data_IF_726323987283
#
_entry.id   IF_726323987283
#
_cell.length_a   1.000
_cell.length_b   1.000
_cell.length_c   1.000
_cell.angle_alpha   90.00
_cell.angle_beta   90.00
_cell.angle_gamma   90.00
#
_symmetry.space_group_name_H-M   'P 1'
#
loop_
_entity.id
_entity.type
_entity.pdbx_description
1 polymer ?
#
# COMPACT_ATOMS: atom_id res chain seq x y z
N UNK A 1 0.81 -38.64 14.59
CA UNK A 1 0.02 -37.17 14.78
C UNK A 1 -0.89 -37.25 14.67
N UNK A 2 -1.77 -36.06 15.57
CA UNK A 2 -3.02 -36.40 15.74
C UNK A 2 -3.41 -35.21 14.41
N UNK A 3 -4.68 -36.15 13.70
CA UNK A 3 -5.20 -35.20 12.42
C UNK A 3 -5.94 -34.26 12.86
N UNK A 4 -5.83 -33.47 14.24
CA UNK A 4 -6.60 -32.46 15.07
C UNK A 4 -6.42 -31.53 14.13
N UNK A 5 -7.47 -30.31 13.52
CA UNK A 5 -7.38 -29.18 13.15
C UNK A 5 -6.50 -28.60 14.35
N UNK A 6 -5.83 -27.63 14.51
CA UNK A 6 -5.06 -27.14 15.49
C UNK A 6 -6.11 -25.54 15.26
N UNK A 7 -6.98 -25.25 16.34
CA UNK A 7 -7.45 -24.07 16.17
C UNK A 7 -7.06 -22.98 16.90
N UNK A 8 -6.63 -21.96 16.39
CA UNK A 8 -5.85 -20.69 16.46
C UNK A 8 -6.29 -19.88 17.51
N UNK A 9 -6.08 -19.75 18.77
CA UNK A 9 -6.18 -19.49 19.79
C UNK A 9 -6.45 -17.60 19.60
N UNK A 10 -7.12 -17.02 20.41
CA UNK A 10 -7.27 -15.51 20.17
C UNK A 10 -5.84 -14.71 21.27
N UNK A 11 -5.34 -15.55 21.84
CA UNK A 11 -3.81 -15.19 22.40
C UNK A 11 -2.73 -15.08 21.61
N UNK A 12 -2.73 -15.85 20.39
CA UNK A 12 -1.85 -16.00 18.88
C UNK A 12 -2.14 -14.60 17.88
N UNK A 13 -3.93 -14.51 17.76
CA UNK A 13 -4.35 -14.17 16.79
C UNK A 13 -4.09 -12.56 16.86
N UNK A 14 -3.86 -12.21 18.43
CA UNK A 14 -4.15 -10.92 18.83
C UNK A 14 -2.18 -10.28 18.48
N UNK A 15 -1.57 -10.89 19.41
CA UNK A 15 -0.19 -10.94 19.16
C UNK A 15 0.29 -10.92 17.25
N UNK A 16 -0.20 -11.71 17.00
CA UNK A 16 -0.13 -11.51 15.42
C UNK A 16 -0.61 -10.07 14.95
N UNK A 17 -1.81 -9.75 14.97
CA UNK A 17 -1.93 -8.51 14.83
C UNK A 17 -1.36 -7.25 15.37
N UNK A 18 -0.83 -7.23 16.28
CA UNK A 18 -0.01 -6.27 17.30
C UNK A 18 1.46 -6.28 16.07
N UNK A 19 2.05 -7.21 15.56
CA UNK A 19 2.81 -7.21 14.84
C UNK A 19 2.79 -6.58 13.63
N UNK A 20 1.53 -6.50 12.97
CA UNK A 20 1.34 -5.97 11.69
C UNK A 20 1.41 -4.31 12.32
N UNK A 21 0.50 -4.29 13.14
CA UNK A 21 0.76 -2.80 13.90
C UNK A 21 1.91 -1.89 14.26
N UNK A 22 3.08 -2.80 14.82
CA UNK A 22 4.05 -2.07 15.13
C UNK A 22 4.93 -1.66 13.48
N UNK A 23 4.91 -2.88 12.52
CA UNK A 23 5.94 -2.58 11.74
C UNK A 23 5.01 -1.49 10.57
N UNK A 24 3.32 -1.69 10.48
CA UNK A 24 2.69 -0.38 9.99
C UNK A 24 3.15 0.93 10.61
N UNK A 25 3.40 1.06 11.98
CA UNK A 25 3.52 2.21 12.38
C UNK A 25 4.85 2.69 11.81
N UNK A 26 6.05 2.26 11.78
CA UNK A 26 7.40 2.90 10.61
C UNK A 26 6.81 2.79 9.52
N UNK A 27 6.12 2.03 8.46
CA UNK A 27 5.96 1.76 7.78
C UNK A 27 4.86 3.02 7.14
N UNK A 28 4.15 3.33 7.96
CA UNK A 28 3.80 4.90 8.00
C UNK A 28 4.88 6.35 8.16
N UNK A 29 5.15 6.15 8.94
CA UNK A 29 6.28 6.72 9.27
C UNK A 29 7.56 7.32 8.16
N UNK A 30 7.97 6.14 7.39
CA UNK A 30 8.92 6.45 6.48
C UNK A 30 8.26 6.46 4.97
N UNK A 31 7.63 6.20 4.78
CA UNK A 31 6.27 6.68 3.38
C UNK A 31 5.83 7.63 3.59
N UNK A 32 5.66 8.46 4.67
CA UNK A 32 4.84 9.91 4.68
C UNK A 32 5.80 11.07 4.53
N UNK A 33 6.49 10.59 5.39
CA UNK A 33 7.59 11.39 6.20
C UNK A 33 8.90 11.72 5.75
N UNK A 34 9.51 10.24 5.67
CA UNK A 34 11.14 10.37 5.03
C UNK A 34 11.64 11.48 3.97
N UNK A 35 10.81 11.55 2.86
CA UNK A 35 10.89 13.01 2.07
C UNK A 35 10.93 14.23 2.53
N UNK A 36 10.19 14.68 3.32
CA UNK A 36 10.25 15.79 4.11
C UNK A 36 11.62 15.64 5.12
N UNK A 37 11.61 14.51 5.88
CA UNK A 37 13.09 14.46 6.25
C UNK A 37 14.37 14.67 5.33
N UNK A 38 14.45 14.34 4.68
CA UNK A 38 15.32 14.38 2.97
C UNK A 38 15.90 15.74 3.03
N UNK A 39 14.10 16.47 2.73
CA UNK A 39 14.75 18.18 2.25
C UNK A 39 14.75 18.69 3.14
N UNK A 40 13.95 18.68 4.54
CA UNK A 40 14.02 20.16 5.30
C UNK A 40 14.92 19.98 6.66
N UNK A 41 15.82 18.89 6.75
CA UNK A 41 16.54 18.53 7.90
C UNK A 41 17.78 17.95 7.68
N UNK A 42 17.89 16.76 6.47
CA UNK A 42 19.38 16.39 5.80
C UNK A 42 19.51 17.47 4.88
N UNK A 43 18.70 18.18 3.94
CA UNK A 43 18.94 19.39 3.27
C UNK A 43 19.72 18.74 1.70
N UNK A 44 19.09 17.44 1.36
CA UNK A 44 19.38 16.82 0.28
C UNK A 44 19.20 17.62 -0.52
N UNK A 45 19.90 17.62 -1.55
CA UNK A 45 18.93 18.15 -2.98
C UNK A 45 17.39 17.33 -3.61
N UNK A 46 16.43 17.86 -3.66
CA UNK A 46 15.26 17.26 -4.24
C UNK A 46 15.35 16.14 -5.48
N UNK A 47 16.60 16.53 -6.08
CA UNK A 47 17.07 15.31 -7.60
C UNK A 47 17.60 14.47 -6.92
N UNK A 48 18.32 14.18 -6.02
CA UNK A 48 18.88 13.36 -5.56
C UNK A 48 18.39 12.44 -4.91
N UNK A 49 17.25 13.25 -3.71
CA UNK A 49 16.38 12.27 -2.72
C UNK A 49 15.15 11.53 -4.22
N UNK A 50 14.78 12.08 -5.61
CA UNK A 50 13.77 11.30 -6.24
C UNK A 50 14.88 10.17 -6.97
N UNK A 51 16.06 10.15 -6.90
CA UNK A 51 16.66 9.25 -7.35
C UNK A 51 16.89 7.90 -6.28
N UNK A 52 17.32 8.13 -4.71
CA UNK A 52 17.13 7.65 -3.39
C UNK A 52 15.60 6.92 -3.63
N UNK A 53 14.88 7.87 -3.57
CA UNK A 53 13.13 6.85 -3.38
C UNK A 53 12.85 6.14 -4.30
N UNK A 54 13.46 6.54 -5.82
CA UNK A 54 12.94 5.84 -7.15
C UNK A 54 14.19 3.88 -6.78
N UNK A 55 15.30 4.41 -7.28
CA UNK A 55 16.44 2.96 -6.65
C UNK A 55 15.51 2.57 -5.81
N UNK A 56 15.94 3.08 -4.98
CA UNK A 56 14.94 2.28 -3.53
C UNK A 56 14.02 1.14 -3.53
N UNK A 57 12.85 1.45 -4.31
CA UNK A 57 12.15 0.61 -5.34
C UNK A 57 12.09 -0.45 -6.30
N UNK A 58 13.20 -0.19 -7.02
CA UNK A 58 13.85 -0.90 -7.47
C UNK A 58 14.80 -1.90 -6.86
N UNK A 59 15.49 -1.54 -5.73
CA UNK A 59 16.39 -2.38 -4.84
C UNK A 59 15.43 -3.54 -3.72
N UNK A 60 14.09 -2.51 -3.27
CA UNK A 60 12.91 -3.53 -3.07
C UNK A 60 12.77 -4.69 -3.69
N UNK A 61 11.88 -4.44 -4.77
CA UNK A 61 12.35 -5.52 -6.13
C UNK A 61 12.88 -6.82 -6.09
N UNK A 62 14.53 -6.30 -5.96
CA UNK A 62 15.58 -7.40 -6.43
C UNK A 62 15.53 -7.91 -4.82
N UNK A 63 15.44 -7.60 -3.64
CA UNK A 63 15.52 -8.10 -2.51
C UNK A 63 14.54 -9.08 -2.38
N UNK A 64 13.68 -8.86 -2.48
CA UNK A 64 12.10 -9.87 -2.41
C UNK A 64 12.36 -10.77 -3.03
N UNK A 65 12.88 -11.16 -4.01
CA UNK A 65 13.56 -12.17 -5.16
C UNK A 65 14.41 -12.88 -4.03
N UNK A 66 15.88 -12.05 -3.88
CA UNK A 66 17.07 -12.65 -2.94
C UNK A 66 16.38 -13.18 -2.00
N UNK A 67 15.65 -12.70 -0.93
CA UNK A 67 15.65 -12.84 0.74
C UNK A 67 14.48 -13.94 -0.15
N UNK A 68 13.66 -14.40 -0.91
CA UNK A 68 12.75 -15.90 -1.28
C UNK A 68 13.38 -17.25 -1.36
N UNK A 69 14.54 -16.82 -2.04
CA UNK A 69 15.81 -17.52 -2.37
C UNK A 69 16.49 -18.25 -0.87
N UNK A 70 16.64 -17.15 -0.25
CA UNK A 70 17.41 -17.58 0.70
C UNK A 70 16.51 -18.03 2.15
N UNK A 71 15.69 -17.86 2.41
CA UNK A 71 14.25 -17.87 2.90
C UNK A 71 13.93 -19.50 2.39
N UNK A 72 14.29 -20.16 1.34
CA UNK A 72 13.78 -21.56 0.95
C UNK A 72 15.27 -22.55 1.32
N UNK A 73 16.18 -21.82 1.11
CA UNK A 73 17.54 -22.41 1.73
C UNK A 73 18.01 -22.86 3.03
N UNK A 74 17.72 -21.69 3.86
CA UNK A 74 18.10 -21.67 5.19
C UNK A 74 17.62 -22.34 6.18
N UNK A 75 18.24 -22.96 6.68
CA UNK A 75 17.50 -24.27 7.81
C UNK A 75 18.05 -23.74 9.22
N UNK A 76 17.23 -22.95 9.68
CA UNK A 76 17.94 -23.29 11.54
C UNK A 76 17.54 -24.53 12.29
N UNK A 77 18.96 -24.36 13.15
CA UNK A 77 19.22 -25.57 13.85
C UNK A 77 18.03 -25.38 14.89
N UNK A 78 17.34 -24.67 15.42
CA UNK A 78 15.93 -24.88 16.02
C UNK A 78 14.95 -25.32 15.37
N UNK A 79 14.99 -25.71 14.47
CA UNK A 79 13.47 -27.04 13.58
C UNK A 79 12.90 -25.32 12.96
N UNK A 80 12.54 -24.17 13.71
CA UNK A 80 11.55 -23.01 13.28
C UNK A 80 12.16 -22.54 11.87
N UNK A 81 11.19 -22.54 11.01
CA UNK A 81 11.43 -21.62 10.05
C UNK A 81 11.13 -19.83 9.85
N UNK A 82 10.01 -19.47 10.51
CA UNK A 82 9.95 -18.49 9.80
C UNK A 82 10.43 -17.18 11.37
N UNK A 83 9.59 -17.91 12.69
CA UNK A 83 10.51 -16.93 13.42
C UNK A 83 11.85 -16.56 13.92
N UNK A 84 12.96 -17.25 13.80
CA UNK A 84 14.24 -16.77 13.77
C UNK A 84 14.36 -15.89 13.04
N UNK A 85 13.85 -15.42 12.06
CA UNK A 85 13.75 -14.27 10.78
C UNK A 85 12.73 -13.29 11.60
N UNK A 86 11.70 -13.36 12.34
CA UNK A 86 11.01 -12.79 12.95
C UNK A 86 11.41 -12.17 13.96
N UNK A 87 12.74 -12.61 14.62
CA UNK A 87 13.51 -12.06 15.93
C UNK A 87 14.66 -11.25 15.27
N UNK A 88 15.10 -11.53 14.14
CA UNK A 88 16.45 -10.69 13.46
C UNK A 88 14.94 -9.23 13.23
N UNK A 89 13.97 -9.53 12.69
CA UNK A 89 13.30 -8.34 12.12
C UNK A 89 12.88 -7.29 13.47
N UNK A 90 12.44 -8.45 14.14
CA UNK A 90 11.57 -7.31 15.55
C UNK A 90 13.00 -6.27 16.08
N UNK A 91 14.22 -6.96 16.13
CA UNK A 91 15.22 -5.80 16.72
C UNK A 91 16.15 -4.94 15.20
N UNK A 92 15.90 -5.72 14.40
CA UNK A 92 17.12 -4.74 13.22
C UNK A 92 15.75 -3.60 12.61
N UNK A 93 15.05 -3.82 12.59
CA UNK A 93 13.99 -2.60 12.12
C UNK A 93 13.83 -1.36 12.92
N UNK A 94 13.87 -1.58 14.33
CA UNK A 94 13.57 -0.17 15.14
C UNK A 94 15.12 0.32 14.78
N UNK A 95 16.38 -0.22 15.16
CA UNK A 95 17.41 -0.18 14.80
C UNK A 95 17.81 0.52 13.57
N UNK A 96 17.13 0.58 12.88
CA UNK A 96 17.40 0.73 11.05
C UNK A 96 16.66 1.89 10.63
N UNK A 97 15.64 2.32 11.74
CA UNK A 97 14.45 3.52 11.38
C UNK A 97 15.81 4.63 12.44
N UNK A 98 15.82 4.65 13.47
CA UNK A 98 16.75 5.21 13.85
C UNK A 98 18.05 6.31 13.37
N UNK A 99 18.64 4.95 12.46
CA UNK A 99 19.65 5.33 11.69
C UNK A 99 19.11 6.00 10.68
N UNK A 100 17.92 5.80 9.90
CA UNK A 100 17.28 6.25 8.92
C UNK A 100 17.10 7.84 9.10
N UNK A 101 16.66 8.30 10.64
CA UNK A 101 16.60 9.67 11.10
C UNK A 101 17.81 10.57 11.56
N UNK A 102 18.80 9.64 11.28
CA UNK A 102 20.04 10.24 12.14
C UNK A 102 21.33 10.93 11.36
N UNK A 103 21.01 11.46 10.09
CA UNK A 103 21.52 11.89 8.94
C UNK A 103 22.14 13.83 9.41
N UNK A 104 20.94 14.17 10.24
CA UNK A 104 21.42 14.84 10.96
C UNK A 104 22.39 15.92 11.10
N UNK A 105 23.41 16.51 10.97
CA UNK A 105 25.00 16.96 11.40
C UNK A 105 25.84 16.45 10.81
N UNK A 106 25.70 15.41 9.99
CA UNK A 106 27.05 15.38 8.59
C UNK A 106 27.30 16.56 7.85
N UNK A 107 28.39 17.03 7.69
CA UNK A 107 29.04 18.33 7.53
C UNK A 107 28.96 18.40 5.50
N UNK A 108 29.79 17.12 5.67
CA UNK A 108 29.97 16.64 3.83
C UNK A 108 28.66 16.12 2.90
N UNK A 109 28.59 17.20 2.50
CA UNK A 109 27.04 16.95 1.54
C UNK A 109 27.56 15.42 0.78
N UNK A 110 28.39 14.57 0.31
CA UNK A 110 28.50 13.78 -0.49
C UNK A 110 28.93 12.43 0.79
N UNK A 111 29.16 12.43 1.97
CA UNK A 111 28.70 11.78 3.02
C UNK A 111 27.36 11.88 3.86
N UNK A 112 26.75 13.00 3.05
CA UNK A 112 25.48 12.87 3.94
C UNK A 112 24.38 11.94 3.08
N UNK A 113 24.86 12.24 1.60
CA UNK A 113 23.98 10.86 0.28
C UNK A 113 24.26 9.93 0.53
N UNK A 114 25.30 9.34 0.50
CA UNK A 114 25.75 8.24 0.88
C UNK A 114 25.03 7.41 2.40
N UNK A 115 25.01 8.20 3.24
CA UNK A 115 23.96 7.31 4.47
C UNK A 115 23.21 8.09 4.06
N UNK A 116 22.15 8.38 3.26
CA UNK A 116 21.09 8.85 3.10
C UNK A 116 20.64 7.35 2.44
N UNK A 117 21.49 6.97 1.27
CA UNK A 117 21.26 5.63 0.05
C UNK A 117 21.66 4.43 1.35
N UNK A 118 22.32 4.37 2.33
CA UNK A 118 22.69 3.00 2.90
C UNK A 118 21.87 2.80 3.85
N UNK A 119 21.17 3.96 5.05
CA UNK A 119 20.56 3.52 5.81
C UNK A 119 19.58 3.28 5.10
N UNK A 120 18.86 4.02 4.05
CA UNK A 120 17.20 3.53 3.51
C UNK A 120 17.87 2.02 2.69
N UNK A 121 18.40 1.79 1.86
CA UNK A 121 18.77 0.14 1.48
C UNK A 121 18.87 -0.71 2.77
N UNK A 122 19.50 -0.49 3.73
CA UNK A 122 19.44 -1.20 4.91
C UNK A 122 18.23 -1.33 5.48
N UNK A 123 17.42 -0.42 5.84
CA UNK A 123 16.08 -0.21 6.32
C UNK A 123 15.33 -1.23 5.48
N UNK A 124 14.99 -0.90 4.00
CA UNK A 124 14.47 -1.45 3.00
C UNK A 124 14.72 -3.07 3.32
N UNK A 125 15.83 -3.77 3.44
CA UNK A 125 16.59 -5.38 3.67
C UNK A 125 16.05 -5.60 4.94
N UNK A 126 15.95 -4.46 5.90
CA UNK A 126 15.72 -5.21 7.16
C UNK A 126 13.92 -5.19 6.99
N UNK A 127 13.07 -4.96 6.46
CA UNK A 127 11.45 -4.41 6.22
C UNK A 127 11.54 -5.84 5.21
N UNK A 128 11.49 -6.00 4.32
CA UNK A 128 11.98 -7.54 3.32
C UNK A 128 11.57 -8.98 4.24
N UNK A 129 13.01 -9.09 5.22
CA UNK A 129 13.34 -9.81 6.27
C UNK A 129 12.26 -9.82 6.96
N UNK A 130 11.29 -9.38 7.61
CA UNK A 130 10.31 -8.93 8.18
C UNK A 130 8.89 -9.21 7.56
N UNK A 131 8.76 -8.64 6.52
CA UNK A 131 7.27 -8.97 5.95
C UNK A 131 7.12 -9.98 5.33
N UNK A 132 8.05 -10.96 3.97
CA UNK A 132 7.83 -11.98 3.79
C UNK A 132 7.55 -13.28 5.04
N UNK A 133 8.83 -13.20 5.78
CA UNK A 133 8.25 -14.61 7.11
C UNK A 133 6.87 -13.99 7.69
N UNK A 134 6.37 -13.13 8.13
CA UNK A 134 5.37 -12.35 8.71
C UNK A 134 3.91 -12.72 7.97
N UNK A 135 4.22 -12.90 6.85
CA UNK A 135 2.60 -13.44 5.83
C UNK A 135 3.06 -14.67 5.61
N UNK A 136 4.00 -15.38 5.98
CA UNK A 136 4.55 -16.78 5.94
C UNK A 136 3.64 -17.32 7.24
N UNK A 137 3.95 -16.46 8.21
CA UNK A 137 3.72 -17.47 9.19
C UNK A 137 2.12 -18.49 9.99
N UNK A 138 1.33 -18.14 9.44
CA UNK A 138 0.38 -18.77 9.91
C UNK A 138 0.13 -19.85 9.09
N UNK A 139 0.78 -20.28 7.72
CA UNK A 139 0.76 -21.85 7.15
C UNK A 139 1.42 -22.70 8.57
N UNK A 140 2.41 -22.34 9.08
CA UNK A 140 3.38 -23.27 10.28
C UNK A 140 2.28 -22.99 11.48
N UNK A 141 1.51 -21.64 11.78
CA UNK A 141 1.04 -21.98 13.18
C UNK A 141 -0.30 -22.65 13.03
N UNK A 142 -1.21 -22.73 12.44
CA UNK A 142 -2.56 -23.66 11.88
C UNK A 142 -2.44 -24.83 10.45
N UNK A 143 -2.93 -25.90 10.64
CA UNK A 143 -3.43 -26.44 9.72
C UNK A 143 -4.68 -26.40 8.85
N UNK A 144 -5.72 -25.34 9.23
CA UNK A 144 -6.82 -25.25 9.48
C UNK A 144 -6.70 -23.32 8.04
N UNK A 145 -7.47 -23.83 7.17
CA UNK A 145 -7.50 -22.33 6.65
C UNK A 145 -8.22 -21.57 6.55
N UNK A 146 -9.50 -21.60 7.63
CA UNK A 146 -10.48 -21.09 7.86
C UNK A 146 -9.75 -19.60 9.23
N UNK A 147 -8.43 -20.23 10.16
CA UNK A 147 -8.06 -19.40 10.63
C UNK A 147 -6.60 -18.93 10.18
N UNK A 148 -6.14 -19.32 9.31
CA UNK A 148 -5.20 -18.73 8.35
C UNK A 148 -5.95 -17.52 8.01
N UNK A 149 -6.89 -17.33 7.51
CA UNK A 149 -8.08 -16.37 6.86
C UNK A 149 -7.98 -15.53 8.53
N UNK A 150 -8.25 -15.71 9.34
CA UNK A 150 -8.51 -15.13 10.54
C UNK A 150 -7.44 -13.85 10.70
N UNK A 151 -6.22 -15.33 11.30
CA UNK A 151 -4.50 -13.98 11.00
C UNK A 151 -4.74 -12.99 10.32
N UNK A 152 -4.98 -13.18 9.00
CA UNK A 152 -5.35 -12.20 8.10
C UNK A 152 -5.77 -10.84 8.20
N UNK A 153 -7.44 -11.49 8.57
CA UNK A 153 -7.82 -10.47 9.32
C UNK A 153 -7.61 -9.43 10.49
N UNK A 154 -7.07 -10.17 11.10
CA UNK A 154 -5.96 -9.34 12.27
C UNK A 154 -4.76 -9.15 12.20
N UNK A 155 -4.10 -8.87 11.55
CA UNK A 155 -3.12 -8.29 10.66
C UNK A 155 -3.63 -7.17 9.83
N UNK A 156 -4.45 -6.71 9.52
CA UNK A 156 -5.33 -6.27 8.49
C UNK A 156 -6.08 -5.12 9.43
N UNK A 157 -6.66 -5.60 10.40
CA UNK A 157 -7.02 -4.84 11.33
C UNK A 157 -5.90 -3.77 12.13
N UNK A 158 -4.54 -4.86 12.56
CA UNK A 158 -3.42 -3.68 13.18
C UNK A 158 -2.96 -3.43 12.10
N UNK A 159 -2.69 -3.47 11.12
CA UNK A 159 -2.08 -2.35 9.96
C UNK A 159 -3.12 -1.16 9.68
N UNK A 160 -3.84 -1.09 9.92
CA UNK A 160 -5.57 -0.25 9.50
C UNK A 160 -5.05 0.81 10.44
N UNK A 161 -5.27 0.07 12.00
CA UNK A 161 -4.99 1.05 13.33
C UNK A 161 -3.78 1.76 13.49
N UNK A 162 -2.79 1.43 12.56
CA UNK A 162 -1.27 1.67 12.63
C UNK A 162 -0.98 2.58 11.85
N UNK A 163 -1.80 2.52 10.88
CA UNK A 163 -1.75 4.14 9.81
C UNK A 163 -2.67 4.89 10.31
N UNK A 164 -3.94 4.45 11.17
CA UNK A 164 -4.72 5.59 11.74
C UNK A 164 -3.66 6.47 12.96
N UNK A 165 -3.55 5.92 13.76
CA UNK A 165 -2.64 6.21 15.11
C UNK A 165 -1.39 6.99 14.56
N UNK A 166 -0.81 5.84 13.42
CA UNK A 166 0.92 6.84 13.39
C UNK A 166 0.03 8.25 12.20
N UNK A 167 -0.95 8.31 11.93
CA UNK A 167 -1.17 10.12 10.75
C UNK A 167 -1.43 10.58 12.04
N UNK A 168 -1.76 10.36 13.36
CA UNK A 168 -2.11 11.46 14.22
C UNK A 168 -0.70 11.54 15.49
N UNK A 169 -0.33 10.64 15.62
CA UNK A 169 0.60 10.47 16.38
C UNK A 169 1.81 11.30 16.08
N UNK A 170 2.80 11.18 14.92
CA UNK A 170 3.63 11.16 14.46
C UNK A 170 3.79 12.77 14.13
N UNK A 171 3.08 13.50 13.31
CA UNK A 171 2.79 14.81 13.29
C UNK A 171 2.96 15.57 14.79
N UNK A 172 2.49 15.01 15.67
CA UNK A 172 2.71 16.30 17.11
C UNK A 172 4.01 15.59 17.60
N UNK A 173 4.90 14.72 17.35
CA UNK A 173 5.94 14.68 17.79
C UNK A 173 6.97 15.15 17.17
N UNK A 174 6.35 15.48 16.06
CA UNK A 174 7.65 16.34 15.03
C UNK A 174 7.60 17.51 15.61
N UNK A 175 6.16 18.53 15.47
CA UNK A 175 6.10 19.51 16.30
C UNK A 175 6.90 19.91 17.17
N UNK A 176 6.95 18.80 18.48
CA UNK A 176 7.22 18.74 19.49
C UNK A 176 8.61 18.53 20.08
N UNK A 177 9.11 17.87 19.53
CA UNK A 177 10.24 17.04 19.56
C UNK A 177 11.29 16.99 18.44
N UNK A 178 10.94 17.16 17.12
CA UNK A 178 11.55 17.02 16.10
C UNK A 178 11.83 15.24 15.68
N UNK A 179 12.34 15.40 14.25
CA UNK A 179 12.53 14.19 13.48
C UNK A 179 12.70 12.63 14.22
N UNK A 180 14.35 13.65 15.12
CA UNK A 180 14.96 11.86 15.68
C UNK A 180 14.46 11.51 16.68
N UNK A 181 13.51 12.58 17.66
CA UNK A 181 12.94 12.09 18.75
C UNK A 181 11.27 11.19 18.22
N UNK A 182 11.07 11.65 17.40
CA UNK A 182 9.69 10.96 16.67
C UNK A 182 10.32 9.46 16.24
N UNK A 183 11.20 9.57 15.41
CA UNK A 183 12.15 7.95 15.41
C UNK A 183 12.19 7.12 16.30
N UNK A 184 12.81 7.85 17.29
CA UNK A 184 13.18 6.79 18.51
C UNK A 184 11.70 6.26 18.77
N UNK A 185 10.97 7.35 19.37
CA UNK A 185 9.26 6.77 19.61
C UNK A 185 8.84 6.03 18.94
N UNK A 186 9.02 6.07 17.50
CA UNK A 186 8.27 5.10 16.32
C UNK A 186 9.06 3.67 16.72
N UNK A 187 9.99 3.82 17.02
CA UNK A 187 10.96 2.57 17.00
C UNK A 187 10.73 1.98 18.13
N UNK A 188 10.58 2.70 19.32
CA UNK A 188 10.50 2.02 20.29
C UNK A 188 8.93 1.31 20.61
N UNK A 189 7.87 1.92 20.12
CA UNK A 189 7.09 1.34 20.19
C UNK A 189 6.75 -0.02 19.08
N UNK A 190 7.28 0.47 18.24
CA UNK A 190 7.72 -0.86 17.04
C UNK A 190 8.33 -1.87 17.29
N UNK A 191 9.16 -1.88 18.63
CA UNK A 191 10.01 -3.07 19.42
C UNK A 191 9.00 -3.79 19.86
N UNK A 192 8.05 -3.16 21.12
CA UNK A 192 7.36 -3.22 21.98
C UNK A 192 6.25 -4.24 21.22
N UNK A 193 5.43 -3.61 19.90
CA UNK A 193 4.23 -4.68 19.55
C UNK A 193 4.88 -5.72 18.45
N UNK A 194 6.32 -5.25 18.20
CA UNK A 194 6.39 -6.58 16.92
C UNK A 194 7.10 -7.89 18.22
N UNK A 195 7.45 -7.47 19.08
CA UNK A 195 7.91 -8.35 20.36
C UNK A 195 7.18 -9.36 20.67
N UNK A 196 5.94 -8.93 20.66
CA UNK A 196 4.18 -9.92 21.07
C UNK A 196 4.30 -11.16 20.13
N UNK A 197 4.36 -11.16 19.05
CA UNK A 197 4.57 -12.52 17.90
C UNK A 197 6.09 -13.07 18.37
N UNK A 198 6.77 -12.98 18.98
CA UNK A 198 8.02 -13.69 19.75
C UNK A 198 7.20 -14.33 20.79
N UNK A 199 7.00 -13.72 21.15
CA UNK A 199 6.28 -14.40 22.94
C UNK A 199 5.50 -15.38 23.10
N UNK A 200 4.36 -15.20 22.14
CA UNK A 200 3.15 -15.76 21.84
C UNK A 200 2.85 -16.60 21.07
N UNK A 201 3.91 -16.26 19.73
CA UNK A 201 2.83 -17.18 18.59
C UNK A 201 4.14 -18.60 18.45
N UNK A 202 3.41 -19.63 18.28
CA UNK A 202 4.43 -20.68 18.12
C UNK A 202 4.52 -21.40 16.98
N UNK A 203 5.34 -22.01 15.85
CA UNK A 203 5.51 -22.62 14.91
C UNK A 203 4.93 -24.40 15.39
N UNK A 204 4.26 -24.85 14.70
CA UNK A 204 3.85 -26.28 14.96
C UNK A 204 3.61 -27.20 14.08
N UNK A 205 3.38 -26.66 12.85
CA UNK A 205 3.15 -27.70 11.19
C UNK A 205 4.56 -27.45 10.56
N UNK A 206 5.05 -28.05 10.10
CA UNK A 206 6.24 -27.72 8.65
C UNK A 206 5.39 -28.69 7.63
N UNK A 207 4.99 -27.54 6.84
CA UNK A 207 4.92 -28.17 5.53
C UNK A 207 6.01 -28.14 4.64
N UNK A 208 5.67 -29.09 4.25
CA UNK A 208 7.20 -28.92 2.54
C UNK A 208 6.29 -28.43 1.59
N UNK A 209 6.98 -26.97 1.15
CA UNK A 209 6.58 -26.50 0.26
C UNK A 209 7.01 -27.54 -0.82
N UNK A 210 5.95 -28.29 -1.79
CA UNK A 210 6.17 -29.32 -2.78
C UNK A 210 6.43 -29.07 -3.93
N UNK A 211 5.60 -27.73 -4.35
CA UNK A 211 5.47 -27.44 -5.46
C UNK A 211 6.46 -25.82 -5.59
N UNK A 212 7.13 -25.81 -6.52
CA UNK A 212 7.35 -25.02 -7.34
C UNK A 212 6.29 -24.75 -8.18
N UNK A 213 5.57 -23.20 -8.26
CA UNK A 213 4.68 -22.46 -8.75
C UNK A 213 5.69 -21.91 -9.74
N UNK A 214 6.03 -22.26 -10.92
CA UNK A 214 6.98 -21.51 -12.00
C UNK A 214 6.15 -20.45 -12.31
N UNK A 215 7.02 -19.38 -11.89
CA UNK A 215 6.60 -18.01 -12.60
C UNK A 215 5.98 -17.61 -13.78
N UNK A 216 4.82 -17.44 -14.32
CA UNK A 216 4.17 -17.31 -15.48
C UNK A 216 5.62 -16.40 -16.22
N UNK A 217 5.81 -16.39 -17.26
CA UNK A 217 6.99 -15.76 -18.22
C UNK A 217 6.35 -14.59 -18.61
N UNK A 218 7.14 -13.60 -18.84
CA UNK A 218 6.86 -12.10 -19.52
C UNK A 218 5.95 -12.11 -20.71
N UNK A 219 6.39 -13.10 -21.54
CA UNK A 219 5.45 -13.25 -23.22
C UNK A 219 3.64 -14.02 -22.30
N UNK A 220 4.09 -14.78 -21.75
CA UNK A 220 3.16 -15.49 -21.66
C UNK A 220 1.42 -14.30 -20.71
N UNK A 221 2.24 -13.75 -19.71
CA UNK A 221 1.79 -12.80 -19.18
C UNK A 221 0.87 -11.41 -20.14
N UNK A 222 1.71 -11.24 -21.44
CA UNK A 222 1.37 -10.06 -22.04
C UNK A 222 0.61 -11.37 -23.11
N UNK A 223 0.02 -12.08 -23.96
CA UNK A 223 -0.28 -12.92 -24.48
C UNK A 223 -1.88 -13.09 -23.57
N UNK A 224 -1.99 -12.97 -22.51
CA UNK A 224 -2.98 -13.49 -21.40
C UNK A 224 -3.80 -11.87 -21.14
N UNK A 225 -3.01 -10.77 -21.48
CA UNK A 225 -3.60 -9.62 -21.22
C UNK A 225 -4.28 -9.24 -22.39
N UNK A 226 -3.47 -9.48 -24.04
CA UNK A 226 -4.27 -9.34 -24.64
C UNK A 226 -5.64 -10.11 -25.14
N UNK A 227 -5.75 -11.41 -24.69
CA UNK A 227 -6.62 -12.11 -25.08
C UNK A 227 -8.27 -11.47 -23.65
N UNK A 228 -7.36 -11.22 -22.76
CA UNK A 228 -8.50 -10.38 -21.64
C UNK A 228 -8.44 -8.96 -21.18
N UNK A 229 -8.99 -8.48 -22.70
CA UNK A 229 -9.36 -6.78 -22.32
C UNK A 229 -9.85 -6.00 -20.91
N UNK A 230 -10.65 -7.14 -20.36
CA UNK A 230 -11.24 -6.39 -18.89
C UNK A 230 -9.77 -6.39 -17.92
N UNK A 231 -9.46 -7.36 -17.75
CA UNK A 231 -8.01 -7.19 -17.20
C UNK A 231 -7.01 -6.09 -17.89
N UNK A 232 -6.59 -6.00 -18.97
CA UNK A 232 -6.13 -4.82 -19.55
C UNK A 232 -6.51 -3.34 -19.31
N UNK A 233 -7.96 -3.35 -19.14
CA UNK A 233 -8.50 -2.07 -18.83
C UNK A 233 -8.40 -1.81 -17.24
N UNK A 234 -8.40 -2.33 -16.06
CA UNK A 234 -8.28 -2.54 -14.70
C UNK A 234 -7.27 -2.10 -14.76
N UNK A 235 -5.88 -3.20 -15.52
CA UNK A 235 -4.45 -2.35 -14.42
C UNK A 235 -4.06 -1.45 -15.51
N UNK A 236 -4.66 -0.76 -17.18
CA UNK A 236 -4.36 0.40 -17.82
C UNK A 236 -4.82 1.24 -17.06
N UNK A 237 -5.89 1.32 -15.98
CA UNK A 237 -6.55 2.18 -15.20
C UNK A 237 -5.13 2.27 -13.97
N UNK A 238 -5.15 1.08 -13.15
CA UNK A 238 -3.88 1.28 -12.02
C UNK A 238 -2.68 1.85 -12.67
N UNK A 239 -2.17 1.63 -13.70
CA UNK A 239 -1.11 2.15 -14.03
C UNK A 239 -0.76 3.67 -14.13
N UNK A 240 -1.90 4.20 -15.42
CA UNK A 240 -2.28 5.54 -15.71
C UNK A 240 -2.39 6.30 -14.38
N UNK A 241 -3.49 5.77 -13.17
CA UNK A 241 -3.85 6.44 -11.81
C UNK A 241 -2.55 6.58 -10.92
N UNK A 242 -1.65 5.67 -11.14
CA UNK A 242 -0.88 5.10 -10.13
C UNK A 242 0.52 5.77 -10.65
N UNK A 243 0.70 5.47 -11.97
CA UNK A 243 2.16 6.77 -12.36
C UNK A 243 2.04 8.22 -12.36
N UNK A 244 0.55 8.94 -12.00
CA UNK A 244 0.53 10.06 -12.04
C UNK A 244 0.27 10.00 -10.29
N UNK A 245 0.19 9.34 -9.73
CA UNK A 245 -0.11 9.84 -8.35
C UNK A 245 1.30 10.85 -7.62
N UNK A 246 0.95 11.32 -6.57
CA UNK A 246 1.93 12.27 -5.61
C UNK A 246 1.92 11.92 -4.21
N UNK A 247 2.52 11.91 -3.39
CA UNK A 247 2.75 12.00 -2.33
C UNK A 247 3.06 13.31 -1.58
N UNK A 248 2.54 14.41 -1.45
CA UNK A 248 2.79 15.92 -0.99
C UNK A 248 1.91 16.13 0.14
N UNK A 249 1.25 15.62 0.71
CA UNK A 249 0.44 15.52 2.05
C UNK A 249 0.86 16.68 2.75
N UNK A 250 2.26 15.90 3.35
CA UNK A 250 3.20 16.78 4.47
C UNK A 250 3.33 17.90 3.94
N UNK A 251 3.65 18.02 2.92
CA UNK A 251 4.03 19.72 2.26
C UNK A 251 2.78 20.91 2.31
N UNK A 252 1.84 20.01 1.83
CA UNK A 252 0.86 20.64 1.43
C UNK A 252 0.45 21.15 3.27
N UNK A 253 0.46 20.80 4.47
CA UNK A 253 0.05 21.02 5.50
C UNK A 253 1.22 21.46 6.10
N UNK A 254 2.42 21.59 5.99
CA UNK A 254 3.92 22.97 6.65
C UNK A 254 3.36 23.38 5.64
N UNK A 255 4.02 24.01 4.47
CA UNK A 255 3.60 25.05 3.11
C UNK A 255 2.75 26.07 3.14
N UNK A 256 1.64 25.37 3.11
CA UNK A 256 0.18 25.82 2.19
C UNK A 256 -1.05 26.40 3.48
N UNK A 257 -0.81 25.49 4.50
CA UNK A 257 -1.70 25.57 5.81
C UNK A 257 -0.69 25.93 6.58
N UNK A 258 0.46 26.11 6.75
CA UNK A 258 1.39 26.91 7.75
C UNK A 258 1.06 25.24 9.25
N UNK A 259 0.91 24.52 9.46
CA UNK A 259 0.35 23.62 9.91
C UNK A 259 0.77 22.50 10.22
N UNK A 260 1.52 21.87 10.30
CA UNK A 260 2.14 20.21 10.40
C UNK A 260 1.02 19.31 10.96
N UNK A 261 0.35 19.82 11.73
CA UNK A 261 -0.52 18.64 12.41
C UNK A 261 -2.06 18.93 11.83
N UNK A 262 -2.08 19.66 10.84
CA UNK A 262 -3.53 19.27 9.59
C UNK A 262 -3.23 18.25 9.12
N UNK A 263 -2.40 17.47 9.23
CA UNK A 263 -2.42 15.87 8.56
C UNK A 263 -3.17 15.09 9.35
N UNK A 264 -2.06 15.32 11.16
CA UNK A 264 -2.86 14.88 11.77
C UNK A 264 -4.93 15.15 12.14
N UNK A 265 -5.14 15.80 12.06
CA UNK A 265 -6.35 16.66 11.80
C UNK A 265 -7.10 16.12 10.69
N UNK A 266 -6.48 15.92 9.45
CA UNK A 266 -6.95 15.31 8.25
C UNK A 266 -7.20 13.59 8.38
N UNK A 267 -6.34 13.28 9.03
CA UNK A 267 -6.65 11.83 9.91
C UNK A 267 -7.78 11.57 10.48
N UNK A 268 -7.76 12.38 11.88
CA UNK A 268 -8.58 12.67 12.80
C UNK A 268 -10.28 12.53 12.01
N UNK A 269 -10.78 13.72 11.17
CA UNK A 269 -11.90 13.72 10.50
C UNK A 269 -11.79 12.64 9.31
N UNK A 270 -11.13 12.14 8.87
CA UNK A 270 -11.65 11.20 8.16
C UNK A 270 -11.88 9.35 8.17
N UNK A 271 -11.38 9.31 9.61
CA UNK A 271 -11.39 8.39 10.49
C UNK A 271 -13.23 7.55 10.67
N UNK A 272 -13.71 8.74 11.13
CA UNK A 272 -15.21 8.30 11.60
C UNK A 272 -16.48 8.32 9.83
N UNK A 273 -15.63 8.80 8.85
CA UNK A 273 -16.55 8.77 7.36
C UNK A 273 -15.78 7.49 7.08
N UNK A 274 -14.18 7.08 7.47
CA UNK A 274 -13.68 5.93 6.29
C UNK A 274 -14.68 4.80 7.07
N UNK A 275 -15.04 4.93 8.25
CA UNK A 275 -15.86 3.54 9.01
C UNK A 275 -16.95 3.53 8.92
N UNK A 276 -17.53 4.46 8.30
CA UNK A 276 -18.77 4.87 7.74
C UNK A 276 -19.32 3.98 6.75
N UNK A 277 -17.95 4.15 5.56
CA UNK A 277 -18.27 4.29 4.28
C UNK A 277 -18.01 2.50 4.41
N UNK A 278 -16.75 1.94 5.42
CA UNK A 278 -16.67 0.55 5.37
C UNK A 278 -17.78 -0.44 5.98
N UNK A 279 -18.17 0.09 7.11
CA UNK A 279 -19.64 -0.56 7.53
C UNK A 279 -20.65 -0.70 6.18
N UNK A 280 -20.86 0.82 5.11
CA UNK A 280 -22.08 0.87 4.29
C UNK A 280 -21.61 -0.44 3.10
N UNK A 281 -20.27 -0.49 2.95
CA UNK A 281 -19.58 -1.29 1.38
C UNK A 281 -20.55 -2.44 1.46
N UNK A 282 -21.09 -3.72 2.17
CA UNK A 282 -21.69 -4.74 1.87
C UNK A 282 -23.19 -4.28 1.66
N UNK A 283 -23.74 -3.47 1.76
CA UNK A 283 -25.23 -2.76 1.37
C UNK A 283 -24.86 -2.48 0.22
N UNK A 284 -24.30 -1.14 -0.32
CA UNK A 284 -23.67 -0.88 -1.55
C UNK A 284 -23.23 -1.66 -2.56
N UNK A 285 -22.74 -2.89 -2.05
CA UNK A 285 -22.43 -3.42 -3.08
C UNK A 285 -23.17 -4.79 -3.48
N UNK A 286 -23.85 -4.81 -2.63
CA UNK A 286 -25.41 -5.59 -2.80
C UNK A 286 -26.28 -5.01 -3.72
N UNK A 287 -26.53 -3.73 -3.61
CA UNK A 287 -27.52 -2.71 -4.58
C UNK A 287 -26.88 -2.45 -5.88
N UNK A 288 -25.50 -2.17 -6.16
CA UNK A 288 -25.03 -1.48 -7.17
C UNK A 288 -23.84 -2.46 -7.60
N UNK A 289 -23.36 -2.28 -9.08
CA UNK A 289 -22.05 -3.40 -9.64
C UNK A 289 -20.90 -2.41 -9.06
N UNK A 290 -20.08 -3.19 -8.58
CA UNK A 290 -18.44 -2.74 -8.17
C UNK A 290 -18.03 -1.84 -9.03
N UNK A 291 -17.80 -1.88 -10.36
CA UNK A 291 -16.96 -1.00 -11.18
C UNK A 291 -17.89 0.04 -11.52
N UNK A 292 -19.19 -0.03 -11.00
CA UNK A 292 -20.45 1.73 -10.98
C UNK A 292 -19.93 2.26 -9.77
N UNK A 293 -19.98 1.75 -8.89
CA UNK A 293 -19.04 2.31 -7.76
C UNK A 293 -17.77 2.94 -7.24
N UNK A 294 -17.14 2.31 -8.22
CA UNK A 294 -15.97 2.55 -8.29
C UNK A 294 -15.63 3.85 -8.90
N UNK A 295 -16.62 3.68 -10.64
CA UNK A 295 -16.31 5.32 -10.93
C UNK A 295 -17.12 6.60 -10.32
N UNK A 296 -18.11 5.96 -10.08
CA UNK A 296 -18.68 7.10 -8.92
C UNK A 296 -17.58 7.64 -8.10
N UNK A 297 -17.46 6.94 -6.87
CA UNK A 297 -15.74 7.45 -6.08
C UNK A 297 -14.84 7.91 -6.49
N UNK A 298 -14.42 7.29 -7.66
CA UNK A 298 -13.30 8.07 -8.57
C UNK A 298 -13.45 9.41 -9.06
N UNK A 299 -14.87 9.76 -9.61
CA UNK A 299 -15.14 11.04 -10.18
C UNK A 299 -15.67 11.73 -9.26
N UNK A 300 -16.50 11.77 -7.76
CA UNK A 300 -16.52 12.25 -6.94
C UNK A 300 -14.76 12.72 -6.36
N UNK A 301 -14.17 11.74 -5.69
CA UNK A 301 -13.01 12.04 -5.29
C UNK A 301 -12.14 13.19 -6.69
N UNK A 302 -12.02 13.37 -7.47
CA UNK A 302 -11.65 14.13 -8.58
C UNK A 302 -12.40 15.43 -8.87
N UNK A 303 -13.87 15.69 -8.39
CA UNK A 303 -14.67 16.59 -8.29
C UNK A 303 -14.38 17.57 -6.61
N UNK A 304 -14.08 16.87 -5.81
CA UNK A 304 -13.84 17.20 -4.53
C UNK A 304 -12.40 17.63 -4.75
N UNK A 305 -11.46 17.01 -5.14
CA UNK A 305 -10.03 17.97 -5.32
C UNK A 305 -10.12 19.01 -6.50
N UNK A 306 -10.74 19.01 -7.21
CA UNK A 306 -11.10 20.18 -8.02
C UNK A 306 -11.79 21.14 -7.27
N UNK A 307 -12.75 21.25 -6.61
CA UNK A 307 -13.33 22.02 -5.89
C UNK A 307 -12.44 22.90 -4.58
N UNK A 308 -11.63 21.24 -4.18
CA UNK A 308 -11.05 22.29 -3.32
C UNK A 308 -9.35 23.17 -3.95
N UNK A 309 -8.87 22.89 -5.15
CA UNK A 309 -8.16 23.51 -5.68
C UNK A 309 -8.80 24.58 -5.93
N UNK A 310 -10.08 25.31 -6.25
CA UNK A 310 -10.81 26.59 -6.06
C UNK A 310 -10.79 27.42 -5.31
N UNK A 311 -11.37 26.35 -3.74
CA UNK A 311 -11.24 27.82 -2.64
C UNK A 311 -10.10 27.65 -2.17
N UNK A 312 -8.68 27.20 -2.58
CA UNK A 312 -7.65 28.11 -2.15
C UNK A 312 -7.39 26.95 -1.06
N UNK A 313 -6.58 27.71 -0.11
CA UNK A 313 -5.93 27.16 1.21
C UNK A 313 -6.04 27.98 2.60
N UNK A 314 -6.67 29.26 2.12
CA UNK A 314 -7.54 30.63 3.28
C UNK A 314 -7.57 29.98 4.28
N UNK A 315 -8.51 29.10 3.71
CA UNK A 315 -9.63 28.49 4.83
C UNK A 315 -9.22 26.92 5.70
N UNK A 316 -8.38 26.88 5.93
CA UNK A 316 -7.74 25.47 6.62
C UNK A 316 -8.30 24.02 6.69
N UNK A 317 -9.73 24.87 7.71
CA UNK A 317 -10.90 24.04 8.03
C UNK A 317 -11.48 23.36 6.94
N UNK A 318 -11.93 23.71 6.31
CA UNK A 318 -12.76 23.60 4.95
C UNK A 318 -11.49 22.70 3.93
N UNK A 319 -10.69 22.82 3.68
CA UNK A 319 -9.30 22.26 2.54
C UNK A 319 -8.95 20.50 3.87
N UNK A 320 -9.17 21.06 5.52
CA UNK A 320 -8.82 19.59 5.97
C UNK A 320 -10.05 18.75 5.73
N UNK A 321 -11.38 19.23 6.10
CA UNK A 321 -12.52 18.39 5.75
C UNK A 321 -12.98 17.62 4.04
N UNK A 322 -12.53 18.57 3.37
CA UNK A 322 -12.74 17.99 1.59
C UNK A 322 -11.73 17.04 1.71
N UNK A 323 -10.40 16.96 2.32
CA UNK A 323 -9.33 16.05 2.46
C UNK A 323 -9.20 14.76 3.23
N UNK A 324 -10.24 14.76 3.87
CA UNK A 324 -10.92 13.99 5.19
C UNK A 324 -12.02 13.13 3.73
N UNK A 325 -13.18 13.96 3.31
CA UNK A 325 -14.13 13.66 2.62
C UNK A 325 -13.53 12.65 1.07
N UNK A 326 -12.29 13.08 0.77
CA UNK A 326 -11.86 12.13 -0.49
C UNK A 326 -10.45 10.76 0.45
N UNK A 327 -10.18 11.22 1.29
CA UNK A 327 -9.49 10.23 2.08
C UNK A 327 -11.15 9.24 2.21
N UNK A 328 -12.13 9.28 2.28
CA UNK A 328 -12.99 8.14 2.89
C UNK A 328 -13.41 7.72 1.41
N UNK A 329 -13.93 8.24 0.54
CA UNK A 329 -14.08 8.13 -1.00
C UNK A 329 -13.72 7.26 -1.75
N UNK A 330 -12.02 6.94 -1.25
CA UNK A 330 -11.05 6.64 -1.24
C UNK A 330 -11.17 4.67 -1.47
N UNK A 331 -11.78 4.64 0.12
CA UNK A 331 -12.09 3.42 0.56
C UNK A 331 -12.55 2.00 -0.06
N UNK A 332 -13.94 2.64 -0.78
CA UNK A 332 -15.10 2.06 -1.54
C UNK A 332 -14.19 1.66 -2.80
N UNK A 333 -13.41 2.16 -3.65
CA UNK A 333 -12.41 1.52 -4.17
C UNK A 333 -11.91 0.85 -4.04
N UNK A 334 -10.95 0.85 -3.04
CA UNK A 334 -9.91 0.05 -2.02
C UNK A 334 -10.44 -1.39 -1.60
N UNK A 335 -11.95 -1.36 -1.59
CA UNK A 335 -12.36 -2.60 -1.43
C UNK A 335 -12.78 -3.10 -2.59
N UNK A 336 -13.17 -3.00 -3.38
CA UNK A 336 -13.17 -3.01 -4.93
C UNK A 336 -12.07 -3.63 -5.71
N UNK A 337 -11.28 -2.94 -5.56
CA UNK A 337 -9.76 -3.15 -5.64
C UNK A 337 -9.27 -5.11 -6.08
N UNK A 338 -10.08 -5.12 -4.80
CA UNK A 338 -9.43 -6.76 -4.42
C UNK A 338 -10.14 -7.88 -5.70
N UNK A 339 -11.66 -7.25 -5.99
CA UNK A 339 -12.67 -8.00 -6.00
C UNK A 339 -12.48 -7.77 -7.83
N UNK A 340 -12.00 -6.70 -8.35
CA UNK A 340 -12.33 -6.46 -9.93
C UNK A 340 -10.94 -7.43 -10.30
N UNK A 341 -10.25 -7.90 -10.05
CA UNK A 341 -9.20 -9.21 -10.79
C UNK A 341 -9.62 -10.19 -10.85
N UNK A 342 -10.07 -10.51 -9.64
CA UNK A 342 -10.98 -12.35 -9.71
C UNK A 342 -12.21 -11.74 -10.84
N UNK A 343 -13.31 -11.08 -10.87
CA UNK A 343 -14.26 -10.87 -11.79
C UNK A 343 -13.21 -11.55 -13.02
N UNK A 344 -12.10 -10.34 -13.47
CA UNK A 344 -11.67 -10.56 -14.75
C UNK A 344 -10.93 -12.14 -15.13
N UNK A 345 -10.62 -12.84 -14.16
CA UNK A 345 -10.36 -14.46 -13.90
C UNK A 345 -11.47 -15.29 -14.13
N UNK A 346 -12.35 -15.23 -13.73
CA UNK A 346 -13.86 -15.58 -14.15
C UNK A 346 -13.88 -15.19 -15.57
N UNK A 347 -13.80 -13.83 -16.43
CA UNK A 347 -14.23 -13.93 -17.41
C UNK A 347 -13.40 -14.99 -18.40
N UNK A 348 -11.78 -14.68 -17.94
CA UNK A 348 -10.77 -14.94 -18.89
C UNK A 348 -10.99 -16.91 -19.03
N UNK A 349 -11.24 -17.54 -18.08
CA UNK A 349 -11.47 -18.83 -17.58
C UNK A 349 -12.95 -19.20 -18.86
N UNK A 350 -14.12 -17.96 -18.56
CA UNK A 350 -15.26 -18.52 -19.31
C UNK A 350 -15.01 -18.77 -20.66
N UNK A 351 -13.96 -17.43 -21.03
CA UNK A 351 -13.26 -17.56 -22.27
C UNK A 351 -12.75 -18.34 -23.28
N UNK A 352 -11.78 -18.80 -22.19
CA UNK A 352 -10.72 -19.71 -22.69
C UNK A 352 -10.67 -21.34 -22.35
N UNK A 353 -11.29 -21.49 -21.34
CA UNK A 353 -11.83 -22.85 -20.69
C UNK A 353 -10.42 -22.78 -19.38
N UNK A 354 -9.57 -22.10 -19.66
CA UNK A 354 -8.04 -22.15 -18.76
C UNK A 354 -8.40 -21.11 -17.49
N UNK A 355 -8.20 -21.97 -16.02
CA UNK A 355 -8.13 -20.75 -15.10
C UNK A 355 -6.30 -20.42 -14.97
N UNK A 356 -6.12 -18.99 -15.06
CA UNK A 356 -5.08 -18.04 -15.21
C UNK A 356 -4.71 -17.46 -14.07
N UNK A 357 -4.59 -17.78 -12.58
CA UNK A 357 -5.01 -16.92 -11.75
C UNK A 357 -3.81 -16.50 -10.95
N UNK A 358 -2.22 -17.30 -11.61
CA UNK A 358 -1.45 -16.57 -11.10
C UNK A 358 -0.60 -15.54 -12.26
N UNK A 359 -0.87 -15.70 -13.57
CA UNK A 359 -0.56 -14.75 -14.62
C UNK A 359 -1.31 -13.13 -13.64
N UNK A 360 -2.32 -13.31 -13.22
CA UNK A 360 -3.13 -12.36 -12.89
C UNK A 360 -2.50 -11.55 -11.33
N UNK A 361 -2.24 -12.47 -10.52
CA UNK A 361 -1.15 -12.42 -9.30
C UNK A 361 0.04 -11.71 -9.73
N UNK A 362 0.69 -12.34 -10.87
CA UNK A 362 2.16 -12.00 -10.52
C UNK A 362 2.30 -10.61 -11.50
N UNK A 363 1.11 -10.16 -12.02
CA UNK A 363 0.92 -8.99 -12.65
C UNK A 363 0.04 -7.79 -11.82
N UNK A 364 -0.87 -8.31 -10.21
CA UNK A 364 -1.41 -7.30 -9.63
C UNK A 364 0.73 -6.58 -8.68
N UNK A 365 1.11 -7.75 -8.62
CA UNK A 365 2.32 -7.16 -7.91
C UNK A 365 3.51 -6.26 -8.80
N UNK A 366 4.07 -6.71 -9.88
CA UNK A 366 4.56 -6.06 -11.07
C UNK A 366 4.14 -4.87 -11.21
N UNK A 367 2.79 -4.36 -11.48
CA UNK A 367 2.09 -3.30 -11.87
C UNK A 367 2.23 -2.28 -10.23
N UNK A 368 1.94 -2.92 -8.98
CA UNK A 368 1.69 -2.33 -8.07
C UNK A 368 3.55 -1.80 -7.43
N UNK A 369 4.78 -2.59 -7.84
CA UNK A 369 5.86 -1.60 -7.25
C UNK A 369 6.48 -0.47 -8.60
N UNK A 370 5.69 -0.88 -9.66
CA UNK A 370 5.83 0.24 -10.58
C UNK A 370 5.55 1.58 -10.19
N UNK A 371 4.04 1.47 -9.92
CA UNK A 371 3.28 2.63 -9.04
C UNK A 371 4.17 3.43 -8.09
N UNK A 372 4.51 2.25 -7.48
CA UNK A 372 5.09 2.99 -5.74
C UNK A 372 6.12 3.73 -6.27
N UNK A 373 7.20 2.98 -7.08
CA UNK A 373 8.45 3.60 -7.24
C UNK A 373 8.23 5.20 -8.01
N UNK A 374 7.11 5.47 -8.94
CA UNK A 374 6.81 6.68 -9.39
C UNK A 374 6.21 7.27 -8.07
N UNK A 375 5.37 6.67 -7.72
CA UNK A 375 4.16 7.77 -6.20
C UNK A 375 5.46 8.31 -5.11
N UNK A 376 6.68 7.67 -5.07
CA UNK A 376 7.82 8.24 -3.85
C UNK A 376 8.59 8.90 -4.53
N UNK A 377 8.91 8.93 -6.07
CA UNK A 377 9.81 10.03 -6.26
C UNK A 377 8.99 10.68 -7.11
N UNK A 378 7.81 10.84 -7.63
CA UNK A 378 7.29 12.47 -8.51
C UNK A 378 7.23 13.48 -7.49
N UNK A 379 6.94 13.47 -6.59
CA UNK A 379 6.96 14.32 -5.16
C UNK A 379 8.11 15.20 -5.18
N UNK A 380 9.41 14.45 -4.88
CA UNK A 380 10.51 15.41 -4.75
C UNK A 380 10.94 15.25 -6.29
N UNK A 381 10.75 15.00 -7.44
CA UNK A 381 10.80 15.21 -8.58
C UNK A 381 10.35 16.60 -8.66
N UNK A 382 8.92 16.94 -8.38
CA UNK A 382 8.38 18.05 -8.81
C UNK A 382 8.50 19.11 -7.79
N UNK A 383 9.56 18.75 -6.65
CA UNK A 383 9.88 20.18 -5.82
C UNK A 383 11.24 20.49 -6.56
N UNK A 384 11.76 20.00 -7.24
CA UNK A 384 12.82 20.08 -8.12
C UNK A 384 12.71 21.01 -9.16
N UNK A 385 11.92 20.83 -9.81
CA UNK A 385 10.96 21.69 -11.09
C UNK A 385 10.70 23.21 -10.55
N UNK A 386 9.93 23.19 -8.99
CA UNK A 386 9.49 23.92 -8.11
C UNK A 386 10.61 25.23 -7.69
N UNK A 387 11.84 25.01 -7.74
CA UNK A 387 13.05 25.96 -7.36
C UNK A 387 12.77 25.97 -5.83
N UNK A 388 12.40 25.07 -5.00
CA UNK A 388 11.98 24.55 -3.36
C UNK A 388 13.48 24.60 -3.03
N UNK A 389 13.21 25.87 -2.17
CA UNK A 389 14.72 26.04 -1.42
C UNK A 389 14.46 25.50 -0.38
N UNK A 390 14.85 24.66 0.61
CA UNK A 390 14.60 23.97 2.18
C UNK A 390 15.04 24.92 3.33
N UNK A 391 16.32 25.47 2.86
CA UNK A 391 16.85 26.83 3.50
C UNK A 391 16.31 28.19 3.58
N UNK A 392 14.88 28.27 3.21
CA UNK A 392 14.50 29.49 2.87
C UNK A 392 13.74 29.18 3.96
N UNK A 393 13.36 30.77 5.18
CA UNK A 393 12.83 30.96 6.12
C UNK A 393 11.11 31.05 5.75
N UNK A 394 11.17 31.22 4.54
CA UNK A 394 9.52 31.84 4.35
C UNK A 394 9.67 31.15 2.38
N UNK A 395 9.07 30.14 1.80
CA UNK A 395 9.03 29.77 0.59
C UNK A 395 8.26 30.80 -0.12
N UNK A 396 8.55 31.35 -1.84
CA UNK A 396 8.37 31.78 -2.74
C UNK A 396 6.21 31.48 -2.61
N UNK A 397 5.38 32.83 -2.78
CA UNK A 397 3.97 32.23 -2.80
C UNK A 397 3.88 31.48 -4.05
N UNK A 398 5.20 31.76 -4.71
CA UNK A 398 4.63 30.59 -6.87
C UNK A 398 5.18 29.39 -6.23
N UNK A 399 5.99 29.15 -5.51
CA UNK A 399 6.34 27.86 -4.57
C UNK A 399 5.17 26.84 -4.28
N UNK A 400 5.03 27.84 -3.05
CA UNK A 400 3.37 27.31 -2.60
C UNK A 400 2.40 27.26 -3.11
N UNK A 401 1.89 28.12 -4.19
CA UNK A 401 0.84 28.19 -5.06
C UNK A 401 1.00 26.79 -5.93
N UNK A 402 2.81 26.09 -6.15
CA UNK A 402 2.50 25.38 -7.30
C UNK A 402 2.49 24.11 -6.39
N UNK A 403 3.00 24.09 -5.05
CA UNK A 403 2.95 23.09 -3.83
C UNK A 403 1.40 22.63 -3.69
N UNK A 404 0.57 23.37 -4.32
CA UNK A 404 -0.71 23.70 -3.77
C UNK A 404 -1.51 22.85 -4.91
N UNK A 405 -1.38 23.60 -6.14
CA UNK A 405 -1.76 22.83 -7.82
C UNK A 405 -1.08 21.74 -7.78
N UNK A 406 -0.34 20.85 -7.52
CA UNK A 406 0.58 19.71 -7.77
C UNK A 406 -0.47 19.29 -6.73
N UNK A 407 -0.27 19.70 -5.45
CA UNK A 407 -0.96 17.91 -4.39
C UNK A 407 -2.32 17.85 -5.20
N UNK A 408 -2.84 18.94 -5.53
CA UNK A 408 -4.69 18.07 -5.76
C UNK A 408 -4.89 18.18 -6.99
N UNK A 409 -3.99 18.57 -8.19
CA UNK A 409 -4.32 18.66 -9.86
C UNK A 409 -3.59 17.21 -10.27
N UNK A 410 -2.55 17.32 -9.81
CA UNK A 410 -1.65 15.53 -10.37
C UNK A 410 -2.69 14.34 -9.93
N UNK A 411 -3.07 13.94 -8.79
CA UNK A 411 -3.84 12.97 -8.15
C UNK A 411 -5.04 13.44 -9.05
N UNK A 412 -6.27 14.50 -9.16
CA UNK A 412 -6.59 14.63 -9.92
C UNK A 412 -6.72 14.26 -11.60
N UNK A 413 -5.72 14.63 -11.97
CA UNK A 413 -5.24 14.06 -13.70
C UNK A 413 -5.00 12.64 -13.43
N UNK A 414 -4.98 12.20 -12.86
CA UNK A 414 -4.61 10.55 -12.62
C UNK A 414 -5.59 9.86 -12.98
N UNK A 415 -6.80 10.35 -12.04
CA UNK A 415 -7.65 9.62 -11.47
C UNK A 415 -8.58 9.89 -12.97
N UNK A 416 -8.76 11.08 -13.85
CA UNK A 416 -9.49 11.35 -15.38
C UNK A 416 -8.79 10.98 -16.38
N UNK A 417 -7.78 11.04 -16.33
CA UNK A 417 -7.18 9.77 -17.37
C UNK A 417 -7.40 8.24 -17.37
N UNK A 418 -6.91 8.12 -16.21
CA UNK A 418 -7.45 6.65 -16.17
C UNK A 418 -8.97 6.33 -16.44
N UNK A 419 -9.57 7.30 -16.14
CA UNK A 419 -11.62 7.18 -16.08
C UNK A 419 -11.70 6.46 -17.70
N UNK A 420 -11.02 7.03 -18.58
CA UNK A 420 -11.25 6.60 -19.65
C UNK A 420 -11.37 4.83 -19.93
N UNK A 421 -10.62 3.65 -19.19
CA UNK A 421 -10.27 2.73 -19.11
C UNK A 421 -11.32 2.14 -18.53
N UNK A 422 -11.17 2.51 -17.22
CA UNK A 422 -12.71 2.11 -16.17
C UNK A 422 -13.73 2.26 -17.07
N UNK A 423 -14.26 3.16 -17.84
CA UNK A 423 -15.55 2.89 -18.83
C UNK A 423 -15.70 1.92 -19.81
N UNK A 424 -14.55 1.66 -20.65
CA UNK A 424 -13.83 0.67 -21.10
C UNK A 424 -14.31 -1.06 -20.92
N UNK A 425 -14.33 -0.87 -19.31
CA UNK A 425 -13.88 -1.93 -18.46
C UNK A 425 -15.91 -2.03 -18.35
N UNK A 426 -16.91 -3.18 -19.50
CA UNK A 426 -18.42 -3.24 -19.36
C UNK A 426 -18.68 -4.16 -18.18
N UNK A 427 -17.88 -5.40 -17.58
CA UNK A 427 -18.15 -6.75 -16.93
C UNK A 427 -19.33 -6.06 -15.54
N UNK A 428 -20.32 -6.83 -15.65
CA UNK A 428 -21.37 -6.78 -14.39
C UNK A 428 -21.59 -7.40 -13.45
N UNK A 429 -21.80 -7.83 -12.34
CA UNK A 429 -21.52 -7.91 -11.46
C UNK A 429 -22.48 -9.71 -11.32
N UNK A 430 -23.89 -8.91 -12.03
CA UNK A 430 -25.08 -10.61 -12.55
C UNK A 430 -24.24 -11.21 -13.29
N UNK A 431 -23.34 -10.53 -14.44
CA UNK A 431 -23.08 -11.21 -15.78
C UNK A 431 -21.62 -12.71 -15.49
N UNK A 432 -20.80 -11.82 -14.26
CA UNK A 432 -20.09 -12.57 -13.74
C UNK A 432 -20.31 -13.64 -12.76
N UNK A 433 -21.07 -13.67 -12.09
CA UNK A 433 -21.84 -14.20 -11.39
C UNK A 433 -22.55 -15.60 -12.53
N UNK A 434 -23.27 -15.60 -13.73
CA UNK A 434 -23.81 -16.69 -14.88
C UNK A 434 -21.88 -17.08 -15.28
N UNK A 435 -21.01 -16.25 -15.23
CA UNK A 435 -19.92 -17.39 -15.69
C UNK A 435 -19.57 -17.89 -14.94
N UNK A 436 -19.27 -17.45 -13.74
CA UNK A 436 -18.38 -18.48 -12.46
C UNK A 436 -19.56 -19.79 -12.10
N UNK A 437 -21.00 -19.36 -12.44
CA UNK A 437 -22.16 -20.95 -12.56
C UNK A 437 -21.45 -21.82 -13.69
N UNK A 438 -21.51 -20.93 -14.60
CA UNK A 438 -20.97 -21.66 -16.11
C UNK A 438 -19.41 -22.37 -15.57
N UNK A 439 -18.66 -21.99 -15.02
CA UNK A 439 -17.09 -22.10 -15.04
C UNK A 439 -17.30 -23.65 -14.01
N UNK A 440 -18.52 -23.58 -13.01
CA UNK A 440 -18.51 -24.70 -11.80
C UNK A 440 -19.08 -25.62 -12.35
N UNK A 441 -19.98 -25.36 -13.87
CA UNK A 441 -20.58 -26.67 -14.09
C UNK A 441 -22.12 -26.83 -13.94
N UNK A 442 -22.48 -25.13 -13.16
CA UNK A 442 -23.81 -25.61 -12.49
C UNK A 442 -25.04 -25.20 -13.43
N UNK A 443 -24.50 -24.37 -15.04
CA UNK A 443 -25.65 -24.24 -16.09
C UNK A 443 -24.54 -24.06 -16.63
N UNK A 444 -25.36 -24.16 -18.21
CA UNK A 444 -24.23 -24.82 -19.46
C UNK A 444 -23.78 -23.42 -19.72
N UNK A 445 -22.75 -23.71 -20.56
CA UNK A 445 -22.05 -21.80 -21.33
C UNK A 445 -23.30 -21.09 -22.18
N UNK A 446 -23.92 -22.00 -23.24
CA UNK A 446 -24.57 -21.93 -23.98
C UNK A 446 -25.99 -21.04 -22.97
N UNK A 447 -26.33 -21.48 -21.81
CA UNK A 447 -27.35 -21.09 -20.63
C UNK A 447 -26.97 -20.02 -19.92
N UNK A 448 -25.72 -19.46 -19.81
CA UNK A 448 -24.71 -18.40 -19.46
C UNK A 448 -25.06 -17.57 -20.30
N UNK A 449 -24.56 -17.15 -21.69
CA UNK A 449 -25.31 -16.24 -22.58
C UNK A 449 -26.26 -16.14 -22.68
N UNK A 450 -27.13 -16.95 -22.70
CA UNK A 450 -28.61 -16.32 -23.01
C UNK A 450 -28.94 -15.71 -22.14
N UNK A 451 -28.87 -15.84 -20.57
CA UNK A 451 -29.27 -15.26 -19.89
C UNK A 451 -28.19 -13.44 -19.23
N UNK A 452 -26.97 -13.77 -20.13
CA UNK A 452 -26.10 -12.66 -19.78
C UNK A 452 -27.27 -11.16 -20.64
N UNK A 453 -26.81 -9.91 -19.25
CA UNK A 453 -26.88 -8.88 -19.73
C UNK A 453 -26.54 -7.90 -21.18
N UNK A 454 -25.36 -8.59 -21.37
CA UNK A 454 -24.83 -7.86 -22.49
C UNK A 454 -24.13 -9.14 -23.41
N UNK A 455 -23.92 -9.00 -24.38
CA UNK A 455 -22.76 -9.28 -25.13
C UNK A 455 -21.48 -9.36 -24.73
N UNK A 456 -19.79 -9.98 -24.60
CA UNK A 456 -19.11 -10.01 -24.11
C UNK A 456 -18.11 -10.76 -25.41
N UNK A 457 -17.91 -9.86 -26.19
CA UNK A 457 -16.92 -10.03 -27.71
C UNK A 457 -15.67 -10.46 -27.25
#
# INVERSE_FOLDING_TARGET
>A
MSTEEYRASLKEKIPYGMYFFGQGMIYTLVSQYLMMYYTDYAYLPTLVISVIMFGGKIWDGINDTLFGLIMDKVRFKSGKRFLPWLKVAVVSIPISTVFLFSIEGVENMGLRIAAAILTYVIWDLCYTVSDAPAYALPTVMTNSVKDRSTFMTFAGIGGAVAMALSAIIIPVLFDSAGFFAAGIVAAVLCFIFMSFVLVFCKERFYVKTSEKHEEPTLRETLLYLKGNRYLLYFYGYRLISGIVSVSMLSYMAKYCLGDVTAVSMIAIYSMPMILAVYLASPFLLKKFDKIVLYRVCTILSAVVYFLTFLIGYENKTVVIFAMAVIAALAILPSIVMGALPQDCIEYGTFKTGVRKEGITFALQSFISKIISAFATANASLILFFLDYDAKADVQPASTVDAIWGCSLLIPMAGMLLGLFCLFAYKLRDRDVQLMCDANEGKITREEALERMSREYR
#
